data_IF_349839264228
#
_entry.id   IF_349839264228
#
_cell.length_a   1.000
_cell.length_b   1.000
_cell.length_c   1.000
_cell.angle_alpha   90.00
_cell.angle_beta   90.00
_cell.angle_gamma   90.00
#
_symmetry.space_group_name_H-M   'P 1'
#
loop_
_entity.id
_entity.type
_entity.pdbx_description
1 polymer ?
#
# COMPACT_ATOMS: atom_id res chain seq x y z
N UNK A 1 50.28 -8.89 20.92
CA UNK A 1 49.17 -7.54 20.87
C UNK A 1 48.70 -7.74 19.27
N UNK A 2 47.32 -8.10 19.34
CA UNK A 2 46.46 -8.05 18.09
C UNK A 2 46.04 -6.70 17.60
N UNK A 3 46.32 -6.21 16.11
CA UNK A 3 44.64 -5.68 15.35
C UNK A 3 45.05 -6.53 13.71
N UNK A 4 43.73 -7.27 13.55
CA UNK A 4 42.82 -7.31 13.32
C UNK A 4 42.10 -5.49 12.43
N UNK A 5 42.17 -5.61 11.33
CA UNK A 5 41.32 -5.09 10.39
C UNK A 5 41.54 -5.38 9.06
N UNK A 6 40.56 -5.99 8.36
CA UNK A 6 38.96 -6.40 8.45
C UNK A 6 38.75 -7.07 7.36
N UNK A 7 38.89 -8.43 7.08
CA UNK A 7 38.69 -9.24 5.64
C UNK A 7 36.81 -9.28 5.97
N UNK A 8 36.39 -8.28 5.46
CA UNK A 8 34.96 -8.74 5.39
C UNK A 8 34.44 -9.10 4.26
N UNK A 9 34.68 -10.47 4.32
CA UNK A 9 34.02 -11.72 3.09
C UNK A 9 32.24 -11.49 3.68
N UNK A 10 31.57 -10.64 2.77
CA UNK A 10 30.25 -11.07 3.44
C UNK A 10 29.20 -10.56 2.00
N UNK A 11 29.53 -11.50 0.93
CA UNK A 11 28.41 -11.28 0.00
C UNK A 11 27.39 -10.67 -0.13
N UNK A 12 27.80 -9.24 -1.34
CA UNK A 12 26.67 -8.70 -1.97
C UNK A 12 25.63 -9.40 -2.88
N UNK A 13 24.99 -10.38 -2.28
CA UNK A 13 23.83 -10.63 -2.84
C UNK A 13 22.73 -10.45 -1.39
N UNK A 14 22.70 -9.30 -1.33
CA UNK A 14 21.78 -8.89 -0.27
C UNK A 14 19.97 -8.78 -1.67
N UNK A 15 19.16 -9.66 -1.68
CA UNK A 15 17.90 -9.89 -2.39
C UNK A 15 17.54 -8.35 -2.67
N UNK A 16 17.79 -8.10 -4.23
CA UNK A 16 16.60 -7.03 -4.33
C UNK A 16 15.37 -6.97 -4.33
N UNK A 17 14.40 -7.28 -3.20
CA UNK A 17 13.20 -7.74 -2.96
C UNK A 17 12.65 -7.17 -4.04
N UNK A 18 11.64 -7.17 -4.64
CA UNK A 18 11.03 -7.27 -6.06
C UNK A 18 9.99 -5.77 -5.03
N UNK A 19 10.43 -4.56 -5.20
CA UNK A 19 9.81 -3.75 -4.68
C UNK A 19 8.42 -3.48 -5.45
N UNK A 20 8.56 -3.64 -6.64
CA UNK A 20 7.49 -3.28 -7.92
C UNK A 20 6.34 -4.60 -7.72
N UNK A 21 6.53 -5.51 -7.58
CA UNK A 21 5.82 -6.84 -7.58
C UNK A 21 5.92 -7.34 -6.52
N UNK A 22 6.72 -7.77 -5.69
CA UNK A 22 6.08 -8.29 -4.39
C UNK A 22 6.69 -6.83 -3.30
N UNK A 23 6.38 -6.46 -2.86
CA UNK A 23 6.89 -5.29 -2.03
C UNK A 23 6.39 -5.98 -0.20
N UNK A 24 7.08 -5.98 0.92
CA UNK A 24 7.21 -6.82 1.93
C UNK A 24 6.04 -6.54 2.73
N UNK A 25 5.23 -5.07 2.39
CA UNK A 25 4.25 -4.60 3.38
C UNK A 25 2.87 -5.53 2.56
N UNK A 26 2.93 -6.54 1.94
CA UNK A 26 1.42 -7.02 1.94
C UNK A 26 1.15 -8.17 2.15
N UNK A 27 1.92 -9.22 2.85
CA UNK A 27 1.80 -10.22 3.31
C UNK A 27 0.76 -10.96 4.60
N UNK A 28 0.09 -9.91 4.78
CA UNK A 28 -1.16 -10.19 5.97
C UNK A 28 -2.28 -10.57 5.33
N UNK A 29 -2.89 -12.14 4.81
CA UNK A 29 -4.03 -12.35 4.23
C UNK A 29 -4.27 -12.66 2.99
N UNK A 30 -5.44 -12.42 2.36
CA UNK A 30 -5.28 -12.04 0.50
C UNK A 30 -4.45 -10.78 0.44
N UNK A 31 -3.89 -10.86 -0.83
CA UNK A 31 -3.01 -9.98 -1.31
C UNK A 31 -3.85 -9.10 -1.75
N UNK A 32 -4.00 -7.19 -1.33
CA UNK A 32 -4.83 -6.12 -1.79
C UNK A 32 -4.98 -6.67 -3.34
N UNK A 33 -4.34 -6.51 -4.26
CA UNK A 33 -4.35 -6.82 -5.42
C UNK A 33 -5.64 -8.16 -5.83
N UNK A 34 -5.12 -8.81 -5.57
CA UNK A 34 -6.50 -10.08 -5.72
C UNK A 34 -7.27 -9.68 -5.46
N UNK A 35 -7.69 -9.16 -4.04
CA UNK A 35 -8.92 -8.98 -3.60
C UNK A 35 -9.61 -7.83 -4.32
N UNK A 36 -8.63 -6.62 -4.84
CA UNK A 36 -9.55 -6.05 -5.87
C UNK A 36 -9.62 -6.56 -7.46
N UNK A 37 -9.08 -7.26 -7.51
CA UNK A 37 -9.59 -8.22 -8.87
C UNK A 37 -10.74 -8.68 -8.29
N UNK A 38 -10.69 -9.66 -6.87
CA UNK A 38 -11.69 -10.71 -7.05
C UNK A 38 -13.30 -10.35 -7.11
N UNK A 39 -13.66 -8.86 -6.88
CA UNK A 39 -14.34 -7.48 -6.86
C UNK A 39 -14.90 -6.92 -7.99
N UNK A 40 -13.71 -6.81 -8.95
CA UNK A 40 -14.07 -6.44 -10.14
C UNK A 40 -13.90 -4.79 -9.74
N UNK A 41 -13.54 -4.13 -8.41
CA UNK A 41 -13.40 -2.47 -8.44
C UNK A 41 -12.89 -1.68 -9.58
N UNK A 42 -13.80 -0.96 -9.15
CA UNK A 42 -13.53 0.24 -10.48
C UNK A 42 -11.83 0.91 -9.85
N UNK A 43 -11.34 2.37 -10.64
CA UNK A 43 -10.36 2.74 -9.88
C UNK A 43 -10.05 3.08 -8.34
N UNK A 44 -11.23 4.09 -8.12
CA UNK A 44 -11.82 4.78 -6.48
C UNK A 44 -11.97 3.44 -5.61
N UNK A 45 -12.66 2.48 -5.51
CA UNK A 45 -12.30 1.45 -5.05
C UNK A 45 -11.61 0.66 -4.71
N UNK A 46 -10.83 0.31 -5.78
CA UNK A 46 -9.35 -0.24 -5.92
C UNK A 46 -8.31 0.86 -4.50
N UNK A 47 -8.50 2.24 -4.96
CA UNK A 47 -7.14 3.25 -3.96
C UNK A 47 -8.16 3.28 -2.76
N UNK A 48 -9.53 3.25 -2.36
CA UNK A 48 -10.08 3.25 -1.22
C UNK A 48 -9.70 1.93 -0.25
N UNK A 49 -9.62 0.64 -0.94
CA UNK A 49 -9.37 -0.60 -0.06
C UNK A 49 -7.54 -0.37 0.26
N UNK A 50 -6.85 -0.22 -1.07
CA UNK A 50 -5.28 0.29 -0.97
C UNK A 50 -5.06 0.93 -0.02
N UNK A 51 -5.80 2.50 0.08
CA UNK A 51 -4.63 2.89 1.03
C UNK A 51 -5.05 2.80 2.55
N UNK A 52 -6.86 2.16 3.07
CA UNK A 52 -6.68 1.88 4.40
C UNK A 52 -6.13 0.32 4.56
N UNK A 53 -5.94 -0.68 3.75
CA UNK A 53 -4.87 -1.59 3.78
C UNK A 53 -3.76 -1.82 4.15
N UNK A 54 -2.77 -0.05 4.26
CA UNK A 54 -1.73 -0.04 3.82
C UNK A 54 -1.35 1.15 5.29
N UNK A 55 -2.19 2.02 5.48
CA UNK A 55 -1.97 3.51 5.90
C UNK A 55 -1.09 2.60 7.31
N UNK A 56 -0.95 1.97 8.52
CA UNK A 56 -0.03 1.19 8.99
C UNK A 56 0.68 0.14 8.89
N UNK A 57 0.78 -0.10 7.43
CA UNK A 57 2.10 -1.24 7.35
C UNK A 57 3.51 -0.14 6.56
N UNK A 58 3.13 0.64 5.82
CA UNK A 58 3.54 1.53 5.11
C UNK A 58 4.74 2.40 5.84
N UNK A 59 4.81 3.00 7.15
CA UNK A 59 5.03 3.37 8.04
C UNK A 59 4.73 3.74 9.36
N UNK A 60 5.64 3.82 10.47
CA UNK A 60 5.26 4.04 11.72
C UNK A 60 5.03 5.63 11.92
N UNK A 61 5.72 6.89 11.32
CA UNK A 61 5.63 8.00 11.36
C UNK A 61 3.98 8.29 10.88
N UNK A 62 3.33 8.80 12.17
CA UNK A 62 1.46 9.26 11.93
C UNK A 62 1.40 10.17 10.65
N UNK A 63 2.00 10.89 10.18
CA UNK A 63 1.95 11.68 9.26
C UNK A 63 2.21 11.04 8.21
N UNK A 64 2.36 10.03 7.38
CA UNK A 64 2.44 9.33 6.54
C UNK A 64 1.46 7.93 6.49
N UNK A 65 0.77 8.26 7.65
CA UNK A 65 -0.45 6.90 8.02
C UNK A 65 -1.91 7.69 7.44
N UNK A 66 -1.37 9.09 8.07
CA UNK A 66 -2.85 10.23 8.53
C UNK A 66 -2.97 10.59 6.18
N UNK A 67 -1.14 10.45 5.75
CA UNK A 67 -1.81 10.62 4.42
C UNK A 67 -2.65 10.06 3.30
N UNK A 68 -1.92 8.32 4.15
CA UNK A 68 -2.70 7.46 3.48
C UNK A 68 -4.22 7.18 3.85
N UNK A 69 -4.99 7.73 4.84
CA UNK A 69 -6.24 7.92 5.26
C UNK A 69 -7.03 8.84 4.82
N UNK A 70 -5.98 10.01 4.24
CA UNK A 70 -6.68 11.49 3.23
C UNK A 70 -6.62 10.96 2.05
N UNK A 71 -6.03 9.79 0.96
CA UNK A 71 -5.85 9.93 0.23
C UNK A 71 -6.96 8.78 0.35
N UNK A 72 -7.70 7.89 0.86
CA UNK A 72 -8.95 7.07 0.82
C UNK A 72 -9.80 8.04 1.10
N UNK A 73 -10.20 8.54 1.66
CA UNK A 73 -11.13 9.80 2.09
C UNK A 73 -11.78 10.10 1.05
N UNK A 74 -10.66 11.03 -0.20
CA UNK A 74 -10.69 11.99 -1.56
C UNK A 74 -10.93 10.79 -2.45
N UNK A 75 -10.70 9.39 -2.50
CA UNK A 75 -11.60 8.75 -3.62
C UNK A 75 -13.02 8.41 -3.40
N UNK A 76 -13.21 8.38 -1.65
CA UNK A 76 -14.69 7.59 -1.16
C UNK A 76 -15.34 9.08 -1.59
N UNK A 77 -14.59 10.02 -1.03
CA UNK A 77 -15.74 11.18 -1.41
C UNK A 77 -15.93 11.24 -2.96
N UNK A 78 -15.01 10.97 -3.78
CA UNK A 78 -15.40 11.19 -5.09
C UNK A 78 -16.66 10.51 -5.42
N UNK A 79 -16.64 8.84 -5.22
CA UNK A 79 -17.63 7.93 -5.16
C UNK A 79 -19.16 8.20 -4.83
N UNK A 80 -19.32 8.78 -3.90
CA UNK A 80 -20.05 9.16 -2.90
C UNK A 80 -20.77 10.61 -3.94
N UNK A 81 -19.73 11.31 -4.21
CA UNK A 81 -20.20 12.60 -5.24
C UNK A 81 -21.21 12.16 -6.18
N UNK A 82 -20.18 10.85 -7.21
CA UNK A 82 -20.82 10.22 -8.50
C UNK A 82 -22.32 9.85 -8.37
N UNK A 83 -22.47 9.01 -7.25
CA UNK A 83 -23.78 8.41 -6.55
C UNK A 83 -24.40 9.32 -6.62
N UNK A 84 -24.10 10.35 -5.66
CA UNK A 84 -25.71 11.77 -5.14
C UNK A 84 -26.22 12.30 -6.65
N UNK A 85 -25.13 12.30 -7.51
CA UNK A 85 -25.95 12.86 -8.98
C UNK A 85 -26.47 11.85 -9.32
N UNK A 86 -26.27 10.53 -9.39
CA UNK A 86 -27.23 9.51 -10.00
C UNK A 86 -28.34 9.21 -9.64
N UNK A 87 -28.44 9.08 -8.23
CA UNK A 87 -29.95 9.37 -7.02
C UNK A 87 -30.66 10.48 -7.59
N UNK A 88 -29.56 11.86 -7.75
CA UNK A 88 -30.79 12.87 -7.87
C UNK A 88 -31.23 13.25 -9.45
N UNK A 89 -30.59 12.28 -10.52
CA UNK A 89 -31.06 12.24 -11.75
C UNK A 89 -31.75 11.45 -12.42
N UNK A 90 -32.11 10.36 -11.07
CA UNK A 90 -33.58 9.48 -11.28
C UNK A 90 -34.89 9.67 -10.58
#
# INVERSE_FOLDING_TARGET
>A
MKEQNDDLFWANDVDKKDLVNHPPHYNKGIETTQYIKSWEMNWNQANVVKYVSRYNLKSTDPSFQLQDLQKAQWYLNDLIKDLKKKVNES
#
